data_IF_174399350773
#
_entry.id   IF_174399350773
#
_cell.length_a   1.000
_cell.length_b   1.000
_cell.length_c   1.000
_cell.angle_alpha   90.00
_cell.angle_beta   90.00
_cell.angle_gamma   90.00
#
_symmetry.space_group_name_H-M   'P 1'
#
loop_
_entity.id
_entity.type
_entity.pdbx_description
1 polymer ?
#
# COMPACT_ATOMS: atom_id res chain seq x y z
N UNK A 1 6.20 1.54 -25.30
CA UNK A 1 5.40 2.41 -24.58
C UNK A 1 5.15 2.09 -23.11
N UNK A 2 5.50 2.09 -22.27
CA UNK A 2 5.10 1.75 -20.89
C UNK A 2 3.40 1.75 -20.65
N UNK A 3 2.89 1.01 -20.33
CA UNK A 3 1.65 1.25 -19.47
C UNK A 3 1.87 1.11 -17.91
N UNK A 4 0.98 2.83 -17.81
CA UNK A 4 1.33 2.80 -16.05
C UNK A 4 -0.72 2.90 -15.99
N UNK A 5 -0.85 2.58 -14.42
CA UNK A 5 -2.23 2.50 -13.64
C UNK A 5 -2.12 3.19 -12.45
N UNK A 6 -2.39 4.14 -12.39
CA UNK A 6 -2.62 5.20 -11.13
C UNK A 6 -3.94 5.17 -10.46
N UNK A 7 -3.99 4.88 -9.28
CA UNK A 7 -5.46 4.25 -8.73
C UNK A 7 -5.50 5.40 -8.05
N UNK A 8 -7.08 5.77 -7.54
CA UNK A 8 -7.62 6.85 -7.04
C UNK A 8 -9.17 6.43 -6.78
N UNK A 9 -8.91 6.10 -5.31
CA UNK A 9 -10.17 5.64 -4.54
C UNK A 9 -10.18 6.11 -3.19
N UNK A 10 -11.19 6.58 -2.68
CA UNK A 10 -11.44 6.88 -1.35
C UNK A 10 -11.26 5.23 -0.55
N UNK A 11 -10.30 4.98 0.06
CA UNK A 11 -10.50 3.75 1.54
C UNK A 11 -11.44 3.43 2.28
N UNK A 12 -11.99 2.50 2.74
CA UNK A 12 -12.86 2.08 4.02
C UNK A 12 -11.89 2.54 4.80
N UNK A 13 -11.90 3.45 6.13
CA UNK A 13 -11.38 3.71 7.16
C UNK A 13 -11.56 2.59 7.98
N UNK A 14 -10.52 2.26 8.41
CA UNK A 14 -10.09 1.10 9.68
C UNK A 14 -10.47 -0.66 8.48
N UNK A 15 -10.97 -0.64 7.64
CA UNK A 15 -11.06 -2.04 6.68
C UNK A 15 -9.97 -2.29 5.91
N UNK A 16 -9.57 -2.98 6.19
CA UNK A 16 -7.83 -3.65 5.65
C UNK A 16 -8.03 -4.15 4.32
N UNK A 17 -9.41 -5.37 4.53
CA UNK A 17 -10.13 -6.64 3.77
C UNK A 17 -10.42 -5.77 2.45
N UNK A 18 -11.51 -5.19 2.77
CA UNK A 18 -12.54 -3.89 1.83
C UNK A 18 -10.89 -3.57 0.73
N UNK A 19 -10.40 -2.67 2.05
CA UNK A 19 -9.50 -1.71 1.00
C UNK A 19 -8.48 -2.56 -0.13
N UNK A 20 -8.17 -3.56 0.35
CA UNK A 20 -6.93 -4.50 -0.85
C UNK A 20 -7.61 -5.42 -1.69
N UNK A 21 -9.10 -5.84 -1.31
CA UNK A 21 -10.18 -6.09 -2.52
C UNK A 21 -10.45 -5.15 -3.35
N UNK A 22 -10.41 -4.01 -2.92
CA UNK A 22 -10.52 -2.80 -3.80
C UNK A 22 -9.54 -2.41 -4.70
N UNK A 23 -8.24 -2.54 -4.07
CA UNK A 23 -7.18 -2.49 -5.42
C UNK A 23 -7.41 -3.69 -6.28
N UNK A 24 -7.63 -4.78 -5.89
CA UNK A 24 -7.57 -6.19 -6.90
C UNK A 24 -8.43 -5.89 -8.15
N UNK A 25 -10.00 -5.25 -7.60
CA UNK A 25 -10.72 -4.79 -8.45
C UNK A 25 -10.80 -4.01 -9.79
N UNK A 26 -10.27 -3.17 -9.52
CA UNK A 26 -9.39 -1.63 -10.11
C UNK A 26 -8.60 -1.88 -10.81
N UNK A 27 -7.58 -2.94 -10.07
CA UNK A 27 -6.76 -3.77 -11.24
C UNK A 27 -7.07 -4.60 -12.28
N UNK A 28 -8.19 -5.13 -12.29
CA UNK A 28 -8.85 -6.54 -12.64
C UNK A 28 -9.56 -5.84 -14.04
N UNK A 29 -10.21 -4.62 -13.72
CA UNK A 29 -11.03 -3.62 -14.85
C UNK A 29 -10.03 -3.80 -15.99
N UNK A 30 -8.28 -3.26 -16.05
CA UNK A 30 -7.64 -3.14 -16.74
C UNK A 30 -6.52 -4.43 -17.23
N UNK A 31 -7.02 -5.53 -16.80
CA UNK A 31 -6.16 -6.61 -17.25
C UNK A 31 -5.92 -7.24 -18.43
N UNK A 32 -6.70 -6.62 -19.30
CA UNK A 32 -6.84 -6.87 -20.20
C UNK A 32 -5.68 -5.59 -21.54
N UNK A 33 -5.52 -4.75 -20.36
CA UNK A 33 -4.45 -3.52 -21.11
C UNK A 33 -2.81 -4.47 -20.36
N UNK A 34 -1.84 -4.05 -21.26
CA UNK A 34 -0.39 -4.44 -20.76
C UNK A 34 0.10 -3.42 -19.59
N UNK A 35 -0.24 -3.66 -18.44
CA UNK A 35 0.51 -3.04 -17.47
C UNK A 35 2.12 -3.24 -16.79
N UNK A 36 2.66 -2.06 -16.83
CA UNK A 36 3.94 -2.66 -16.71
C UNK A 36 4.26 -1.68 -15.19
N UNK A 37 3.56 -0.51 -14.60
CA UNK A 37 3.25 -0.13 -13.45
C UNK A 37 2.03 0.24 -13.10
N UNK A 38 1.61 -0.25 -11.56
CA UNK A 38 0.31 0.00 -10.69
C UNK A 38 0.78 0.72 -9.66
N UNK A 39 0.46 2.20 -9.36
CA UNK A 39 0.76 2.97 -8.41
C UNK A 39 -0.46 2.86 -7.79
N UNK A 40 -0.40 2.89 -6.13
CA UNK A 40 -1.34 2.42 -5.31
C UNK A 40 -1.19 4.05 -4.52
N UNK A 41 -1.96 4.24 -3.80
CA UNK A 41 -2.39 6.04 -2.99
C UNK A 41 -1.86 5.51 -1.62
N UNK A 42 -1.32 6.33 -0.94
CA UNK A 42 -0.70 6.65 0.47
C UNK A 42 -2.04 6.31 1.22
N UNK A 43 -2.17 5.52 2.32
CA UNK A 43 -2.64 5.25 3.18
C UNK A 43 -3.61 4.20 2.60
N UNK A 44 -3.60 3.79 1.90
CA UNK A 44 -4.86 2.62 1.06
C UNK A 44 -5.03 1.39 1.80
N UNK A 45 -4.50 0.78 2.69
CA UNK A 45 -5.35 -0.08 3.15
C UNK A 45 -6.10 0.33 4.37
N UNK A 46 -5.89 1.09 5.57
CA UNK A 46 -6.07 1.53 6.49
C UNK A 46 -7.50 2.58 6.44
N UNK A 47 -7.02 3.40 5.38
CA UNK A 47 -7.52 5.09 5.08
C UNK A 47 -6.80 5.94 6.22
N UNK A 48 -7.49 7.24 6.53
CA UNK A 48 -6.50 8.07 7.29
C UNK A 48 -7.44 7.64 8.72
N UNK A 49 -6.99 6.68 9.26
CA UNK A 49 -7.69 6.37 10.71
C UNK A 49 -6.52 5.77 11.52
N UNK A 50 -6.28 6.55 12.79
CA UNK A 50 -5.56 6.33 13.99
C UNK A 50 -5.26 5.11 14.16
N UNK A 51 -6.80 4.29 14.75
CA UNK A 51 -6.83 3.13 15.43
C UNK A 51 -6.12 2.20 14.84
N UNK A 52 -6.31 2.20 13.26
CA UNK A 52 -5.86 0.84 12.25
C UNK A 52 -4.53 1.44 12.14
N UNK A 53 -4.06 2.53 11.77
CA UNK A 53 -2.21 2.74 11.53
C UNK A 53 -1.68 2.00 12.68
N UNK A 54 -2.31 2.14 14.42
CA UNK A 54 -1.74 1.74 15.76
C UNK A 54 -1.96 0.29 15.35
N UNK A 55 -2.73 -0.13 15.25
CA UNK A 55 -3.52 -1.33 16.29
C UNK A 55 -3.37 -2.60 15.23
N UNK A 56 -3.30 -1.99 13.86
CA UNK A 56 -3.44 -3.29 12.44
C UNK A 56 -2.19 -2.88 11.64
N UNK A 57 -0.55 -2.76 11.80
CA UNK A 57 0.62 -2.54 11.65
C UNK A 57 1.07 -3.75 10.96
N UNK A 58 1.62 -3.72 9.35
CA UNK A 58 2.76 -4.57 9.03
C UNK A 58 3.41 -4.87 9.92
N UNK A 59 4.63 -6.27 9.32
CA UNK A 59 5.91 -6.22 9.75
C UNK A 59 6.90 -5.37 9.09
N UNK A 60 8.20 -5.58 9.69
CA UNK A 60 9.28 -5.62 8.70
C UNK A 60 9.33 -5.78 6.94
N UNK A 61 8.85 -6.77 7.24
CA UNK A 61 8.81 -7.53 5.64
C UNK A 61 7.13 -7.63 4.58
N UNK A 62 6.62 -6.70 5.33
CA UNK A 62 5.51 -5.97 4.86
C UNK A 62 4.06 -7.30 5.05
N UNK A 63 4.11 -7.91 6.22
CA UNK A 63 2.86 -8.68 6.30
C UNK A 63 1.77 -8.96 5.34
N UNK A 64 0.59 -8.91 5.73
CA UNK A 64 -0.14 -8.93 5.01
C UNK A 64 -0.57 -8.32 3.89
N UNK A 65 -0.43 -7.22 3.71
CA UNK A 65 -0.67 -5.80 2.74
C UNK A 65 0.71 -6.58 1.43
N UNK A 66 1.87 -6.82 1.74
CA UNK A 66 2.76 -7.13 0.87
C UNK A 66 2.61 -8.94 0.36
N UNK A 67 2.33 -9.22 1.22
CA UNK A 67 1.66 -10.82 0.60
C UNK A 67 1.26 -10.60 -0.28
N UNK A 68 -0.37 -9.74 -0.08
CA UNK A 68 -1.52 -9.85 -0.81
C UNK A 68 -1.06 -9.00 -2.13
N UNK A 69 -0.24 -8.00 -2.51
CA UNK A 69 0.40 -7.29 -3.55
C UNK A 69 1.09 -8.27 -4.26
N UNK A 70 2.07 -8.84 -3.62
CA UNK A 70 2.73 -10.00 -3.98
C UNK A 70 2.18 -10.83 -5.27
N UNK A 71 0.88 -11.32 -4.97
CA UNK A 71 0.16 -12.40 -5.51
C UNK A 71 -0.57 -11.22 -6.10
N UNK A 72 -0.89 -10.33 -6.36
CA UNK A 72 -1.25 -9.45 -7.11
C UNK A 72 -0.49 -9.23 -8.43
N UNK A 73 0.91 -8.79 -8.03
CA UNK A 73 1.71 -8.53 -9.09
C UNK A 73 2.21 -9.48 -9.81
N UNK A 74 2.22 -11.06 -9.63
CA UNK A 74 2.42 -12.40 -10.25
C UNK A 74 0.96 -12.30 -11.24
N UNK A 75 0.06 -12.62 -10.37
CA UNK A 75 -1.02 -12.21 -11.17
C UNK A 75 -1.30 -11.30 -12.57
N UNK A 76 -1.02 -9.89 -12.48
CA UNK A 76 -1.22 -9.19 -13.46
C UNK A 76 0.21 -9.15 -14.50
N UNK A 77 0.97 -9.59 -13.93
CA UNK A 77 2.40 -9.55 -14.72
C UNK A 77 2.78 -7.89 -14.38
N UNK A 78 2.92 -7.72 -13.17
CA UNK A 78 3.00 -5.52 -13.10
C UNK A 78 3.74 -5.29 -11.87
N UNK A 79 4.82 -4.70 -11.93
CA UNK A 79 5.45 -3.44 -10.67
C UNK A 79 4.14 -3.40 -9.78
N UNK A 80 4.71 -3.12 -8.66
CA UNK A 80 3.64 -2.30 -8.01
C UNK A 80 4.50 -1.80 -6.78
N UNK A 81 3.93 -0.18 -7.06
CA UNK A 81 4.55 0.72 -5.66
C UNK A 81 3.03 0.79 -5.14
N UNK A 82 3.09 0.11 -3.66
CA UNK A 82 2.37 0.40 -2.91
C UNK A 82 2.57 1.59 -1.82
N UNK A 83 1.48 2.71 -2.38
CA UNK A 83 1.08 3.82 -1.77
C UNK A 83 2.14 3.94 -0.50
N UNK A 84 1.28 3.38 0.64
CA UNK A 84 2.06 3.31 2.32
C UNK A 84 1.43 2.63 2.78
N UNK A 85 1.30 1.43 3.49
CA UNK A 85 1.03 1.10 4.64
C UNK A 85 1.85 0.93 6.07
N UNK A 86 1.08 0.98 7.40
CA UNK A 86 1.32 1.35 8.45
C UNK A 86 2.61 0.06 8.49
N UNK A 87 4.07 0.20 8.88
CA UNK A 87 5.09 -0.54 9.56
C UNK A 87 5.19 -0.69 10.66
N UNK A 88 5.60 -1.69 11.84
CA UNK A 88 5.83 -1.72 12.70
C UNK A 88 7.23 -2.18 12.83
N UNK A 89 7.86 -1.65 13.46
CA UNK A 89 9.52 -2.05 13.82
C UNK A 89 10.02 -1.60 15.30
N UNK A 90 10.08 -3.08 16.15
CA UNK A 90 10.17 -2.73 16.90
C UNK A 90 9.06 -2.08 18.15
N UNK A 91 9.48 -0.95 18.97
CA UNK A 91 8.26 -0.06 19.24
C UNK A 91 7.44 0.73 18.25
N UNK A 92 8.59 1.15 17.09
CA UNK A 92 8.10 2.00 16.79
C UNK A 92 7.04 1.78 14.92
N UNK A 93 6.26 2.72 14.64
CA UNK A 93 5.48 2.90 13.74
C UNK A 93 5.72 3.73 12.44
N UNK A 94 5.74 3.24 11.58
CA UNK A 94 6.31 3.92 9.81
C UNK A 94 5.58 4.22 9.25
N UNK A 95 4.93 5.17 8.34
CA UNK A 95 3.93 5.30 7.10
C UNK A 95 5.18 5.12 5.92
N UNK A 96 5.09 3.56 5.29
CA UNK A 96 5.53 3.23 4.90
C UNK A 96 4.95 2.62 3.36
N UNK A 97 6.14 2.96 2.62
CA UNK A 97 6.18 2.75 0.55
C UNK A 97 6.69 1.17 0.63
N UNK A 98 6.01 0.54 0.13
CA UNK A 98 6.96 -1.10 -0.20
C UNK A 98 6.74 -1.01 -1.87
N UNK A 99 7.76 -1.28 -2.48
CA UNK A 99 8.41 -1.73 -4.41
C UNK A 99 8.16 -3.22 -4.77
N UNK A 100 6.67 -3.43 -4.94
CA UNK A 100 7.52 -4.99 -5.58
C UNK A 100 7.42 -5.49 -7.27
N UNK A 101 8.21 -6.18 -7.71
CA UNK A 101 8.47 -6.29 -8.79
C UNK A 101 7.27 -6.95 -9.62
N UNK A 102 7.31 -7.69 -10.66
CA UNK A 102 6.50 -8.52 -11.44
C UNK A 102 6.45 -9.68 -11.09
N UNK A 103 7.83 -10.53 -10.75
CA UNK A 103 7.34 -11.83 -9.80
C UNK A 103 7.15 -11.78 -8.85
N UNK A 104 6.72 -10.77 -7.71
CA UNK A 104 5.90 -10.61 -6.57
C UNK A 104 7.13 -10.51 -5.42
N UNK A 105 8.09 -9.89 -6.21
CA UNK A 105 9.76 -9.36 -5.34
C UNK A 105 9.38 -8.69 -4.31
N UNK A 106 9.91 -8.60 -3.22
CA UNK A 106 10.28 -6.97 -2.43
C UNK A 106 11.14 -6.65 -2.66
N UNK A 107 11.26 -5.48 -3.24
CA UNK A 107 12.86 -5.29 -4.28
C UNK A 107 12.94 -3.42 -3.73
N UNK A 108 12.13 -3.10 -2.64
CA UNK A 108 12.21 -1.73 -2.22
C UNK A 108 11.36 -1.30 -0.84
N UNK A 109 11.88 -0.33 -0.22
CA UNK A 109 10.76 0.25 1.15
C UNK A 109 11.71 1.54 1.39
N UNK A 110 10.53 2.50 1.18
CA UNK A 110 10.96 3.56 1.83
C UNK A 110 9.92 4.30 2.87
N UNK A 111 10.39 4.26 4.00
CA UNK A 111 9.85 5.28 5.32
C UNK A 111 9.51 6.59 5.23
N UNK A 112 8.39 7.02 5.38
CA UNK A 112 8.20 8.36 5.52
C UNK A 112 8.75 9.91 6.37
N UNK A 113 9.65 10.14 5.87
CA UNK A 113 10.91 11.36 6.59
C UNK A 113 9.60 12.26 6.88
N UNK A 114 9.19 13.23 6.16
CA UNK A 114 8.42 14.11 6.43
C UNK A 114 7.09 14.01 7.02
N UNK A 115 6.82 13.54 8.34
CA UNK A 115 5.21 13.06 9.03
C UNK A 115 4.65 14.46 9.28
N UNK A 116 2.91 13.97 8.59
CA UNK A 116 1.66 15.52 8.75
C UNK A 116 1.49 15.92 9.68
N UNK A 117 1.72 16.50 10.65
CA UNK A 117 1.15 16.99 11.81
C UNK A 117 0.38 18.27 11.88
N UNK A 118 -0.55 18.83 10.85
CA UNK A 118 -1.16 19.82 10.71
C UNK A 118 -2.69 19.31 10.29
N UNK A 119 -3.19 20.34 10.76
CA UNK A 119 -5.48 20.39 10.51
C UNK A 119 -5.49 18.95 11.42
N UNK A 120 -5.34 18.56 12.14
CA UNK A 120 -5.29 17.22 13.32
C UNK A 120 -4.48 16.28 12.64
N UNK A 121 -3.72 16.23 11.71
CA UNK A 121 -2.75 14.91 11.27
C UNK A 121 -1.90 14.80 12.81
N UNK A 122 -1.54 13.50 13.30
CA UNK A 122 -1.02 12.94 14.39
C UNK A 122 0.02 11.63 13.86
N UNK A 123 0.69 11.85 12.48
CA UNK A 123 1.79 10.59 12.16
C UNK A 123 2.63 10.78 13.28
N UNK A 124 3.50 12.03 13.62
CA UNK A 124 4.36 11.95 14.97
C UNK A 124 4.00 12.00 15.77
N UNK A 125 3.27 11.11 16.22
CA UNK A 125 3.02 11.00 17.48
C UNK A 125 3.35 9.34 17.90
N UNK A 126 3.39 8.82 16.88
CA UNK A 126 3.90 7.25 16.90
C UNK A 126 5.16 6.64 17.10
#
# INVERSE_FOLDING_TARGET
MAGVLSLQFTPKSGDKQFNLQKVNEIISEYSDKKLDLVVIPEFFSTGICDDAFINSPEDVNGGEVVKFLSETARKYNTNIVCGTASERDGEKLFNTAFVLNRSGELIGKYRKIHLYNFFGGNEGTY
#
